data_IF_898391518178
#
_entry.id   IF_898391518178
#
_cell.length_a   1.000
_cell.length_b   1.000
_cell.length_c   1.000
_cell.angle_alpha   90.00
_cell.angle_beta   90.00
_cell.angle_gamma   90.00
#
_symmetry.space_group_name_H-M   'P 1'
#
loop_
_entity.id
_entity.type
_entity.pdbx_description
1 polymer ?
#
# COMPACT_ATOMS: atom_id res chain seq x y z
N UNK A 1 19.21 -6.73 -12.84
CA UNK A 1 17.68 -6.70 -12.34
C UNK A 1 16.86 -7.63 -11.33
N UNK A 2 17.85 -8.64 -11.45
CA UNK A 2 17.68 -9.16 -10.25
C UNK A 2 17.59 -8.91 -8.95
N UNK A 3 18.80 -8.20 -9.03
CA UNK A 3 19.57 -7.26 -7.82
C UNK A 3 18.13 -5.93 -7.21
N UNK A 4 17.49 -5.68 -8.27
CA UNK A 4 16.35 -4.47 -7.92
C UNK A 4 15.22 -5.13 -7.53
N UNK A 5 15.03 -6.54 -8.13
CA UNK A 5 13.95 -7.07 -7.87
C UNK A 5 13.92 -7.61 -6.50
N UNK A 6 15.19 -8.06 -5.51
CA UNK A 6 15.52 -7.78 -4.64
C UNK A 6 15.45 -7.40 -3.67
N UNK A 7 15.66 -6.20 -4.06
CA UNK A 7 15.81 -4.86 -3.05
C UNK A 7 14.60 -4.71 -2.79
N UNK A 8 13.64 -4.76 -4.22
CA UNK A 8 12.50 -4.40 -3.81
C UNK A 8 11.48 -5.13 -3.20
N UNK A 9 11.39 -6.33 -3.02
CA UNK A 9 11.39 -7.29 -2.08
C UNK A 9 11.70 -7.38 -0.42
N UNK A 10 12.75 -6.98 -0.10
CA UNK A 10 13.54 -6.81 0.83
C UNK A 10 12.92 -5.25 1.85
N UNK A 11 12.41 -4.42 0.73
CA UNK A 11 11.91 -3.17 0.81
C UNK A 11 10.35 -3.61 1.61
N UNK A 12 9.71 -4.10 0.77
CA UNK A 12 7.85 -4.32 0.96
C UNK A 12 8.26 -5.25 2.17
N UNK A 13 8.91 -6.01 2.40
CA UNK A 13 8.53 -6.92 4.07
C UNK A 13 9.35 -6.00 4.98
N UNK A 14 10.09 -5.09 4.43
CA UNK A 14 10.86 -4.06 5.68
C UNK A 14 9.72 -3.15 6.13
N UNK A 15 8.37 -2.72 5.17
CA UNK A 15 7.52 -1.74 5.15
C UNK A 15 6.38 -2.55 6.14
N UNK A 16 5.93 -3.84 5.58
CA UNK A 16 5.06 -4.41 6.12
C UNK A 16 5.49 -5.46 7.39
N UNK A 17 6.31 -5.52 7.92
CA UNK A 17 6.85 -5.78 9.16
C UNK A 17 6.76 -4.39 10.05
N UNK A 18 7.10 -3.55 9.56
CA UNK A 18 7.62 -1.91 10.52
C UNK A 18 5.85 -1.68 10.57
N UNK A 19 5.28 -1.81 9.61
CA UNK A 19 3.49 -1.20 9.37
C UNK A 19 2.70 -2.15 10.62
N UNK A 20 3.02 -3.43 10.90
CA UNK A 20 2.31 -3.79 11.67
C UNK A 20 2.66 -3.90 12.86
N UNK A 21 3.81 -3.77 13.35
CA UNK A 21 4.65 -3.02 14.75
C UNK A 21 4.42 -1.92 14.76
N UNK A 22 4.50 -0.87 14.13
CA UNK A 22 3.46 0.37 14.18
C UNK A 22 2.36 0.50 14.71
N UNK A 23 1.34 -0.53 13.65
CA UNK A 23 -0.21 -0.18 13.95
C UNK A 23 -0.13 -0.93 14.98
N UNK A 24 -0.25 -1.69 15.25
CA UNK A 24 -0.33 -2.36 16.56
C UNK A 24 0.06 -2.17 18.23
N UNK A 25 1.18 -1.42 17.88
CA UNK A 25 1.83 -0.20 19.00
C UNK A 25 0.72 1.23 18.68
N UNK A 26 0.42 1.69 18.23
CA UNK A 26 -0.29 2.70 18.30
C UNK A 26 -1.79 2.13 19.19
N UNK A 27 -2.05 0.91 18.26
CA UNK A 27 -3.80 0.54 18.63
C UNK A 27 -3.76 0.02 19.89
N UNK A 28 -2.69 -0.33 20.49
CA UNK A 28 -2.70 -0.77 22.16
C UNK A 28 -2.12 0.72 22.94
N UNK A 29 -1.84 2.02 22.03
CA UNK A 29 -1.73 3.16 23.38
C UNK A 29 -3.10 4.35 22.82
N UNK A 30 -3.49 4.13 21.89
CA UNK A 30 -4.86 5.02 21.29
C UNK A 30 -5.48 4.51 20.39
N UNK A 31 -6.53 4.71 20.45
CA UNK A 31 -7.91 4.38 19.20
C UNK A 31 -7.57 5.14 18.08
N UNK A 32 -7.71 4.63 17.04
CA UNK A 32 -7.91 5.72 15.77
C UNK A 32 -8.91 7.08 16.17
N UNK A 33 -9.84 6.19 16.87
CA UNK A 33 -11.34 6.93 16.91
C UNK A 33 -10.83 8.39 17.98
N UNK A 34 -10.28 7.75 18.80
CA UNK A 34 -10.05 9.30 19.37
C UNK A 34 -8.90 10.03 18.65
N UNK A 35 -8.09 9.72 18.19
CA UNK A 35 -7.11 10.85 17.19
C UNK A 35 -8.30 11.47 15.96
N UNK A 36 -9.38 10.68 15.60
CA UNK A 36 -10.54 11.38 14.68
C UNK A 36 -10.89 12.28 14.99
N UNK A 37 -11.18 12.53 16.49
CA UNK A 37 -11.81 13.51 17.16
C UNK A 37 -11.13 14.98 16.16
N UNK A 38 -9.81 14.73 16.47
CA UNK A 38 -8.71 16.26 16.01
C UNK A 38 -8.41 16.48 14.70
N UNK A 39 -8.99 15.92 13.86
CA UNK A 39 -9.09 15.86 12.48
C UNK A 39 -9.75 16.74 12.53
N UNK A 40 -10.01 17.90 11.58
CA UNK A 40 -9.93 18.84 11.00
C UNK A 40 -9.27 20.60 11.55
N UNK A 41 -9.13 20.00 13.04
CA UNK A 41 -8.88 21.67 13.88
C UNK A 41 -7.01 20.95 13.50
N UNK A 42 -6.66 20.15 13.20
CA UNK A 42 -4.78 20.16 12.69
C UNK A 42 -4.57 20.26 11.58
N UNK A 43 -3.94 21.63 11.02
CA UNK A 43 -3.77 21.73 9.18
C UNK A 43 -3.00 21.18 8.32
N UNK A 44 -1.99 20.77 9.67
CA UNK A 44 -1.06 19.62 9.13
C UNK A 44 -1.43 18.12 8.56
N UNK A 45 -1.80 17.85 10.29
CA UNK A 45 -3.06 16.18 9.70
C UNK A 45 -3.77 15.97 8.67
N UNK A 46 -4.93 17.66 8.39
CA UNK A 46 -5.49 17.13 7.18
C UNK A 46 -4.51 17.21 5.77
N UNK A 47 -3.11 17.96 5.99
CA UNK A 47 -2.53 17.88 5.21
C UNK A 47 -1.49 17.24 4.51
N UNK A 48 -1.63 16.25 5.96
CA UNK A 48 -0.97 14.52 5.70
C UNK A 48 -1.75 13.38 5.46
N UNK A 49 -3.15 13.61 5.18
CA UNK A 49 -4.11 12.92 5.03
C UNK A 49 -4.23 12.80 3.25
N UNK A 50 -4.47 14.44 2.95
CA UNK A 50 -4.85 14.25 1.58
C UNK A 50 -3.27 13.66 0.61
N UNK A 51 -2.22 14.21 1.32
CA UNK A 51 -0.81 13.30 0.61
C UNK A 51 -0.97 11.62 0.28
N UNK A 52 -1.25 11.16 2.02
CA UNK A 52 -1.36 10.22 1.72
C UNK A 52 -1.92 9.20 1.27
N UNK A 53 -3.51 9.89 0.88
CA UNK A 53 -4.47 9.54 0.05
C UNK A 53 -4.07 9.44 -1.39
N UNK A 54 -3.47 10.25 -1.99
CA UNK A 54 -2.83 10.72 -3.33
C UNK A 54 -2.43 9.91 -3.73
N UNK A 55 -1.25 9.55 -2.67
CA UNK A 55 -0.31 8.32 -2.83
C UNK A 55 -0.75 7.12 -3.12
N UNK A 56 -1.69 6.91 -2.44
CA UNK A 56 -2.41 5.50 -2.60
C UNK A 56 -3.28 5.85 -3.74
N UNK A 57 -3.50 6.21 -4.04
CA UNK A 57 -4.43 6.35 -5.79
C UNK A 57 -3.27 6.02 -6.67
N UNK A 58 -2.06 6.87 -6.74
CA UNK A 58 -1.09 6.64 -7.29
C UNK A 58 -0.70 4.87 -7.64
N UNK A 59 -0.50 4.57 -6.09
CA UNK A 59 -0.12 2.99 -6.72
C UNK A 59 -1.21 2.00 -7.10
N UNK A 60 -2.73 2.60 -6.92
CA UNK A 60 -3.82 1.54 -7.16
C UNK A 60 -4.18 1.98 -8.77
N UNK A 61 -3.16 3.18 -9.07
CA UNK A 61 -3.02 3.26 -10.98
C UNK A 61 -2.45 2.04 -11.47
N UNK A 62 -1.22 1.76 -10.55
CA UNK A 62 -0.03 0.88 -10.88
C UNK A 62 -1.35 -0.55 -11.26
N UNK A 63 -2.17 -0.83 -10.16
CA UNK A 63 -2.61 -2.07 -9.75
C UNK A 63 -3.67 -2.24 -10.76
N UNK A 64 -4.08 -1.64 -11.30
CA UNK A 64 -5.54 -0.99 -12.11
C UNK A 64 -4.60 -1.32 -13.42
N UNK A 65 -3.44 -0.75 -13.75
CA UNK A 65 -2.63 -1.44 -15.40
C UNK A 65 -2.25 -2.56 -15.13
N UNK A 66 -1.99 -3.25 -14.42
CA UNK A 66 -1.83 -4.33 -14.09
C UNK A 66 -2.74 -5.30 -14.30
N UNK A 67 -4.13 -5.22 -13.78
CA UNK A 67 -4.74 -6.12 -13.35
C UNK A 67 -6.48 -5.72 -14.22
N UNK A 68 -6.11 -4.63 -14.72
CA UNK A 68 -7.52 -4.41 -15.54
C UNK A 68 -8.82 -3.75 -14.46
N UNK A 69 -9.78 -3.56 -15.11
CA UNK A 69 -11.06 -3.33 -14.63
C UNK A 69 -11.78 -4.55 -14.13
N UNK A 70 -11.40 -5.25 -12.99
CA UNK A 70 -12.01 -6.21 -12.16
C UNK A 70 -11.84 -6.23 -11.37
N UNK A 71 -12.58 -7.28 -10.15
CA UNK A 71 -13.36 -7.04 -8.95
C UNK A 71 -11.94 -7.27 -8.34
N UNK A 72 -10.68 -7.83 -8.59
CA UNK A 72 -9.31 -7.79 -8.00
C UNK A 72 -9.20 -6.50 -7.85
N UNK A 73 -8.84 -5.87 -8.81
CA UNK A 73 -8.44 -4.66 -9.00
C UNK A 73 -9.03 -3.76 -7.45
N UNK A 74 -10.41 -3.56 -8.09
CA UNK A 74 -11.33 -2.77 -6.99
C UNK A 74 -11.34 -3.47 -5.31
N UNK A 75 -11.24 -4.70 -5.24
CA UNK A 75 -10.84 -5.52 -3.83
C UNK A 75 -9.87 -4.63 -3.13
N UNK A 76 -9.07 -4.72 -4.13
CA UNK A 76 -7.04 -4.36 -3.70
C UNK A 76 -7.05 -2.85 -3.53
N UNK A 77 -8.19 -1.39 -4.21
CA UNK A 77 -8.94 -0.40 -4.06
C UNK A 77 -9.25 -0.23 -2.26
N UNK A 78 -10.21 -1.15 -2.13
CA UNK A 78 -10.56 -0.79 -0.90
C UNK A 78 -9.76 -1.47 0.23
N UNK A 79 -9.07 -2.28 0.07
CA UNK A 79 -7.69 -2.91 0.70
C UNK A 79 -6.72 -1.82 1.27
N UNK A 80 -6.64 -0.72 0.31
CA UNK A 80 -5.57 0.26 0.29
C UNK A 80 -6.09 1.14 1.16
N UNK A 81 -7.07 1.56 0.94
CA UNK A 81 -8.00 2.56 1.40
C UNK A 81 -8.01 2.09 3.12
N UNK A 82 -8.26 0.84 3.54
CA UNK A 82 -8.67 0.90 4.80
C UNK A 82 -6.80 0.58 5.60
N UNK A 83 -6.25 0.01 5.13
CA UNK A 83 -4.75 -0.96 5.62
C UNK A 83 -3.42 0.25 4.66
N UNK A 84 -4.02 0.86 4.28
CA UNK A 84 -2.57 1.78 3.46
C UNK A 84 -1.39 0.45 3.20
N UNK A 85 -0.07 1.14 3.84
CA UNK A 85 0.90 0.51 3.14
C UNK A 85 1.08 -0.92 3.39
N UNK A 86 0.06 -1.46 4.70
CA UNK A 86 0.24 -2.87 4.85
C UNK A 86 -0.16 -3.81 3.57
N UNK A 87 -1.48 -3.30 3.07
CA UNK A 87 -2.22 -4.04 1.82
C UNK A 87 -1.22 -3.75 0.30
N UNK A 88 -0.28 -2.17 0.39
CA UNK A 88 0.37 -2.16 -0.60
C UNK A 88 1.37 -2.82 -0.47
N UNK A 89 2.21 -2.98 0.51
CA UNK A 89 2.99 -3.95 1.01
C UNK A 89 3.12 -5.27 0.53
N UNK A 90 1.81 -6.17 0.65
CA UNK A 90 1.36 -7.44 0.50
C UNK A 90 1.19 -7.58 -0.96
N UNK A 91 0.67 -6.45 -1.93
CA UNK A 91 0.46 -6.11 -3.42
C UNK A 91 1.64 -6.45 -3.96
N UNK A 92 2.64 -5.66 -3.45
CA UNK A 92 4.19 -5.89 -4.04
C UNK A 92 4.70 -7.27 -4.19
N UNK A 93 4.58 -8.02 -2.41
CA UNK A 93 5.00 -9.08 -2.45
C UNK A 93 4.57 -10.08 -3.27
N UNK A 94 3.34 -10.05 -3.58
CA UNK A 94 2.45 -11.09 -4.35
C UNK A 94 2.92 -10.93 -5.69
N UNK A 95 2.89 -9.64 -6.10
CA UNK A 95 3.46 -9.29 -7.38
C UNK A 95 4.96 -9.77 -7.77
N UNK A 96 5.80 -9.48 -7.29
CA UNK A 96 6.97 -9.73 -7.05
C UNK A 96 7.20 -11.56 -7.32
N UNK A 97 6.11 -12.34 -6.66
CA UNK A 97 6.15 -13.55 -6.24
C UNK A 97 5.94 -14.28 -7.77
N UNK A 98 5.14 -13.93 -8.20
CA UNK A 98 4.13 -13.80 -9.59
C UNK A 98 5.11 -13.22 -10.52
N UNK A 99 6.28 -12.83 -10.67
CA UNK A 99 7.02 -12.11 -11.91
C UNK A 99 8.62 -12.11 -11.65
N UNK A 100 8.34 -12.74 -13.03
CA UNK A 100 9.86 -13.47 -12.88
C UNK A 100 10.93 -12.36 -13.64
N UNK A 101 10.45 -11.09 -13.68
CA UNK A 101 11.15 -9.90 -14.28
C UNK A 101 11.28 -8.97 -13.79
N UNK A 102 12.00 -7.75 -13.56
CA UNK A 102 11.31 -6.58 -13.36
C UNK A 102 10.66 -6.02 -14.65
N UNK A 103 10.59 -5.88 -15.68
CA UNK A 103 9.71 -6.12 -16.49
C UNK A 103 8.37 -6.43 -16.80
N UNK A 104 8.09 -7.65 -16.19
CA UNK A 104 7.21 -8.37 -16.20
C UNK A 104 6.61 -7.92 -14.90
N UNK A 105 7.08 -6.92 -13.46
CA UNK A 105 6.35 -6.55 -12.40
C UNK A 105 5.32 -5.30 -13.15
N UNK A 106 6.14 -4.59 -14.03
CA UNK A 106 5.00 -3.30 -14.47
C UNK A 106 4.43 -3.81 -15.75
N UNK A 107 4.01 -5.20 -16.43
CA UNK A 107 3.28 -5.45 -17.59
C UNK A 107 1.96 -5.50 -17.43
N UNK A 108 1.38 -5.44 -17.36
CA UNK A 108 -0.14 -5.81 -17.63
C UNK A 108 -0.44 -7.14 -17.66
N UNK A 109 -1.20 -7.63 -16.50
CA UNK A 109 -0.96 -8.85 -16.31
C UNK A 109 -2.28 -8.95 -17.56
N UNK A 110 -1.75 -10.64 -18.14
CA UNK A 110 -2.93 -10.55 -19.48
C UNK A 110 -3.68 -11.62 -18.73
N UNK A 111 -4.75 -11.47 -19.02
CA UNK A 111 -6.32 -12.61 -17.83
C UNK A 111 -6.43 -14.01 -19.00
#
# INVERSE_FOLDING_TARGET
>A
LESIMNYLKLWAWAVLIAMLIVTTWASLHQSIFDVIKYFPDEPWWVATLYDTYFAFIFFWLWILYREGWSISSISWLVAILLLGNIAMAIYVLIAIHNAQSLPELFRRQSS
#
